data_IF_213359808631
#
_entry.id   IF_213359808631
#
_cell.length_a   1.000
_cell.length_b   1.000
_cell.length_c   1.000
_cell.angle_alpha   90.00
_cell.angle_beta   90.00
_cell.angle_gamma   90.00
#
_symmetry.space_group_name_H-M   'P 1'
#
loop_
_entity.id
_entity.type
_entity.pdbx_description
1 polymer ?
#
# COMPACT_ATOMS: atom_id res chain seq x y z
N UNK A 1 16.14 33.96 66.15
CA UNK A 1 14.57 33.13 65.77
C UNK A 1 13.81 34.07 64.62
N UNK A 2 13.95 33.90 63.85
CA UNK A 2 13.43 33.95 62.08
C UNK A 2 12.74 33.00 62.17
N UNK A 3 11.13 33.83 62.01
CA UNK A 3 9.84 32.85 61.34
C UNK A 3 9.47 33.65 60.36
N UNK A 4 9.38 32.47 59.27
CA UNK A 4 8.95 33.36 57.41
C UNK A 4 7.55 34.08 57.38
N UNK A 5 7.14 34.60 55.85
CA UNK A 5 6.39 34.81 55.27
C UNK A 5 4.80 34.29 54.76
N UNK A 6 4.09 35.03 54.73
CA UNK A 6 3.28 34.38 54.42
C UNK A 6 2.30 35.35 53.65
N UNK A 7 2.46 35.89 51.76
CA UNK A 7 1.74 37.07 51.46
C UNK A 7 0.18 36.16 51.14
N UNK A 8 -0.45 36.69 51.27
CA UNK A 8 -2.03 36.77 50.53
C UNK A 8 -1.92 36.54 48.95
N UNK A 9 -2.13 35.63 48.01
CA UNK A 9 -2.69 35.46 46.56
C UNK A 9 -3.40 37.26 46.11
N UNK A 10 -2.17 38.04 45.61
CA UNK A 10 -2.80 38.64 44.45
C UNK A 10 -3.05 37.78 43.33
N UNK A 11 -4.54 38.24 42.68
CA UNK A 11 -4.80 37.99 41.77
C UNK A 11 -5.29 38.77 40.89
N UNK A 12 -4.60 37.93 39.51
CA UNK A 12 -4.44 38.94 38.07
C UNK A 12 -5.47 39.16 37.66
N UNK A 13 -5.89 41.00 37.27
CA UNK A 13 -6.84 41.49 37.07
C UNK A 13 -6.87 40.71 35.65
N UNK A 14 -8.28 40.49 35.09
CA UNK A 14 -8.48 40.18 33.39
C UNK A 14 -9.36 41.49 32.93
N UNK A 15 -8.03 42.38 32.34
CA UNK A 15 -8.57 43.96 31.24
C UNK A 15 -9.46 43.37 30.91
N UNK A 16 -10.82 44.46 30.64
CA UNK A 16 -11.87 44.57 29.96
C UNK A 16 -11.11 45.33 28.53
N UNK A 17 -11.70 44.39 27.44
CA UNK A 17 -12.04 44.74 26.71
C UNK A 17 -12.86 43.91 25.41
N UNK A 18 -13.85 43.78 25.38
CA UNK A 18 -14.48 43.33 24.41
C UNK A 18 -16.27 44.00 24.39
N UNK A 19 -16.61 44.61 23.36
CA UNK A 19 -18.38 45.40 22.92
C UNK A 19 -19.47 44.45 23.60
N UNK A 20 -19.76 45.24 24.21
CA UNK A 20 -21.23 44.39 24.54
C UNK A 20 -22.12 44.33 23.75
N UNK A 21 -22.37 43.54 23.15
CA UNK A 21 -23.43 42.70 22.42
C UNK A 21 -24.55 42.44 23.10
N UNK A 22 -25.45 43.39 23.12
CA UNK A 22 -26.95 42.78 23.73
C UNK A 22 -27.67 41.53 22.93
N UNK A 23 -27.75 40.78 23.95
CA UNK A 23 -28.89 39.55 23.55
C UNK A 23 -30.08 39.46 23.55
N UNK A 24 -30.95 40.39 22.52
CA UNK A 24 -32.21 40.41 22.21
C UNK A 24 -32.88 40.31 21.56
N UNK A 25 -32.55 39.16 20.75
CA UNK A 25 -33.12 38.33 19.61
C UNK A 25 -33.68 36.84 19.84
N UNK A 26 -35.01 36.70 19.80
CA UNK A 26 -35.40 34.92 19.93
C UNK A 26 -35.09 34.59 18.91
N UNK A 27 -34.63 33.46 18.70
CA UNK A 27 -34.51 32.61 17.91
C UNK A 27 -34.88 32.36 16.65
N UNK A 28 -34.61 32.00 15.72
CA UNK A 28 -35.51 32.20 14.06
C UNK A 28 -36.80 30.89 14.17
N UNK A 29 -37.78 30.87 14.83
CA UNK A 29 -39.01 30.08 14.56
C UNK A 29 -38.74 28.82 14.18
N UNK A 30 -38.65 28.02 14.19
CA UNK A 30 -38.55 26.94 12.89
C UNK A 30 -40.15 26.37 12.56
N UNK A 31 -40.34 27.19 11.42
CA UNK A 31 -41.18 27.21 10.27
C UNK A 31 -41.21 25.49 10.01
N UNK A 32 -41.99 24.83 10.60
CA UNK A 32 -41.64 23.08 10.13
C UNK A 32 -42.62 23.11 8.62
N UNK A 33 -41.72 23.47 7.51
CA UNK A 33 -41.24 22.20 6.68
C UNK A 33 -41.37 21.33 6.90
N UNK A 34 -41.94 20.02 6.56
CA UNK A 34 -42.01 19.09 6.35
C UNK A 34 -41.25 18.41 5.15
N UNK A 35 -40.02 18.65 5.31
CA UNK A 35 -39.11 18.37 4.13
C UNK A 35 -38.72 16.32 4.61
N UNK A 36 -39.36 15.87 3.48
CA UNK A 36 -38.73 14.47 3.83
C UNK A 36 -37.64 13.77 4.49
N UNK A 37 -37.28 13.08 5.48
CA UNK A 37 -36.08 12.97 6.12
C UNK A 37 -35.89 11.73 4.98
N UNK A 38 -36.07 11.58 3.74
CA UNK A 38 -34.75 11.26 2.74
C UNK A 38 -35.05 12.19 1.64
N UNK A 39 -33.68 12.63 1.60
CA UNK A 39 -33.24 13.52 0.42
C UNK A 39 -32.88 12.78 -0.77
N UNK A 40 -33.34 13.32 -1.59
CA UNK A 40 -33.06 12.58 -3.43
C UNK A 40 -31.53 12.26 -3.25
N UNK A 41 -31.50 11.15 -3.62
CA UNK A 41 -29.99 10.29 -3.95
C UNK A 41 -29.32 11.20 -4.70
N UNK A 42 -28.09 11.55 -3.69
CA UNK A 42 -26.92 12.50 -4.03
C UNK A 42 -26.49 11.57 -5.21
N UNK A 43 -26.12 12.91 -6.33
CA UNK A 43 -25.36 12.64 -7.73
C UNK A 43 -23.96 12.91 -7.25
N UNK A 44 -23.15 12.54 -7.63
CA UNK A 44 -21.79 12.65 -7.43
C UNK A 44 -21.06 14.52 -8.13
N UNK A 45 -21.89 15.16 -8.77
CA UNK A 45 -22.24 16.78 -8.93
C UNK A 45 -22.45 17.44 -8.19
N UNK A 46 -22.75 17.30 -7.19
CA UNK A 46 -23.41 18.21 -5.89
C UNK A 46 -22.04 18.82 -5.19
N UNK A 47 -22.54 20.20 -5.87
CA UNK A 47 -20.97 21.12 -5.29
C UNK A 47 -20.79 21.57 -3.58
N UNK A 48 -20.53 20.20 -2.98
CA UNK A 48 -20.29 20.30 -1.51
C UNK A 48 -18.85 20.94 -1.16
N UNK A 49 -18.62 21.03 -0.09
CA UNK A 49 -17.24 21.59 0.57
C UNK A 49 -16.45 20.49 0.48
N UNK A 50 -14.86 20.67 0.00
CA UNK A 50 -14.47 19.67 -0.17
C UNK A 50 -13.71 18.54 1.09
N UNK A 51 -14.46 18.92 2.21
CA UNK A 51 -14.35 18.33 3.24
C UNK A 51 -15.36 16.85 3.40
N UNK A 52 -16.36 17.27 2.63
CA UNK A 52 -17.31 15.77 1.99
C UNK A 52 -16.89 15.27 1.28
N UNK A 53 -16.26 15.43 0.46
CA UNK A 53 -15.76 14.86 -1.05
C UNK A 53 -15.27 13.75 -0.57
N UNK A 54 -13.71 14.09 0.14
CA UNK A 54 -12.93 12.96 0.90
C UNK A 54 -12.93 12.13 1.78
N UNK A 55 -14.08 12.28 2.41
CA UNK A 55 -14.06 11.25 4.44
C UNK A 55 -14.89 10.48 4.00
N UNK A 56 -15.23 9.63 2.53
CA UNK A 56 -16.10 8.23 3.34
C UNK A 56 -15.15 7.03 2.45
N UNK A 57 -15.22 6.40 3.70
CA UNK A 57 -14.05 4.70 3.95
C UNK A 57 -15.56 4.23 2.77
N UNK A 58 -14.19 2.86 2.22
CA UNK A 58 -14.82 2.21 1.90
C UNK A 58 -15.51 1.43 1.79
N UNK A 59 -15.98 0.42 3.85
CA UNK A 59 -16.85 0.16 4.30
C UNK A 59 -18.45 1.42 4.31
N UNK A 60 -18.21 2.37 4.14
CA UNK A 60 -19.22 3.37 4.45
C UNK A 60 -19.72 4.31 2.88
N UNK A 61 -18.85 3.77 1.48
CA UNK A 61 -19.58 4.08 0.54
C UNK A 61 -20.62 2.79 0.09
N UNK A 62 -21.56 3.34 -0.98
CA UNK A 62 -22.34 2.82 -1.72
C UNK A 62 -21.73 1.03 -2.19
N UNK A 63 -23.01 0.10 -2.26
CA UNK A 63 -22.35 -1.20 -2.82
C UNK A 63 -21.77 -0.55 -3.69
N UNK A 64 -21.95 0.04 -5.30
CA UNK A 64 -21.96 0.57 -6.28
C UNK A 64 -20.17 0.74 -6.59
N UNK A 65 -20.15 1.57 -5.46
CA UNK A 65 -19.07 2.52 -5.54
C UNK A 65 -17.62 1.60 -4.32
N UNK A 66 -18.34 0.92 -4.09
CA UNK A 66 -17.01 0.61 -3.48
C UNK A 66 -16.76 -1.27 -4.53
N UNK A 67 -17.54 -1.91 -5.15
CA UNK A 67 -17.66 -2.62 -6.10
C UNK A 67 -16.61 -1.83 -7.72
N UNK A 68 -16.88 -0.92 -7.86
CA UNK A 68 -15.79 -0.28 -9.12
C UNK A 68 -14.39 0.08 -8.34
N UNK A 69 -14.24 0.71 -6.81
CA UNK A 69 -13.41 1.12 -6.31
C UNK A 69 -12.68 -0.34 -6.66
N UNK A 70 -12.63 -1.70 -5.92
CA UNK A 70 -12.05 -2.73 -5.80
C UNK A 70 -11.49 -3.30 -7.37
N UNK A 71 -12.56 -3.69 -8.37
CA UNK A 71 -12.56 -3.21 -9.51
C UNK A 71 -11.26 -2.40 -10.38
N UNK A 72 -11.17 -1.03 -9.76
CA UNK A 72 -10.09 -0.42 -9.90
C UNK A 72 -8.64 -1.04 -9.97
N UNK A 73 -9.03 -0.89 -8.28
CA UNK A 73 -7.34 -1.28 -7.87
C UNK A 73 -7.08 -2.99 -8.04
N UNK A 74 -7.91 -4.06 -8.63
CA UNK A 74 -7.36 -5.37 -9.50
C UNK A 74 -7.26 -4.89 -10.40
N UNK A 75 -8.00 -4.39 -11.44
CA UNK A 75 -7.31 -4.36 -12.70
C UNK A 75 -5.90 -3.26 -13.01
N UNK A 76 -5.56 -2.55 -12.13
CA UNK A 76 -4.58 -1.74 -12.31
C UNK A 76 -3.37 -2.89 -11.68
N UNK A 77 -3.54 -3.65 -10.70
CA UNK A 77 -2.80 -4.49 -10.22
C UNK A 77 -2.42 -5.93 -11.04
N UNK A 78 -3.40 -6.22 -11.84
CA UNK A 78 -3.30 -6.95 -13.35
C UNK A 78 -2.59 -6.70 -13.85
N UNK A 79 -2.84 -5.24 -13.96
CA UNK A 79 -1.78 -4.56 -15.46
C UNK A 79 -0.42 -4.77 -15.48
N UNK A 80 -0.10 -4.21 -14.20
CA UNK A 80 1.15 -4.18 -13.29
C UNK A 80 1.68 -5.73 -13.65
N UNK A 81 0.99 -7.07 -13.19
CA UNK A 81 1.53 -8.28 -12.93
C UNK A 81 2.00 -8.44 -14.59
N UNK A 82 0.75 -8.55 -15.73
CA UNK A 82 1.11 -8.74 -17.09
C UNK A 82 2.27 -8.07 -17.79
N UNK A 83 2.52 -6.77 -17.23
CA UNK A 83 3.35 -5.70 -17.53
C UNK A 83 5.01 -6.80 -17.28
N UNK A 84 4.92 -6.93 -15.72
CA UNK A 84 5.91 -7.67 -14.84
C UNK A 84 6.48 -9.12 -15.78
N UNK A 85 5.53 -10.20 -16.13
CA UNK A 85 5.48 -11.37 -16.74
C UNK A 85 6.12 -11.13 -18.22
N UNK A 86 5.06 -10.17 -19.22
CA UNK A 86 6.19 -9.56 -20.20
C UNK A 86 7.62 -9.46 -19.90
N UNK A 87 8.09 -8.45 -19.75
CA UNK A 87 9.57 -8.14 -19.05
C UNK A 87 10.67 -8.91 -18.79
N UNK A 88 10.05 -9.86 -17.82
CA UNK A 88 10.81 -10.98 -17.27
C UNK A 88 10.99 -12.25 -18.39
N UNK A 89 10.18 -12.14 -19.06
CA UNK A 89 9.68 -12.97 -20.60
C UNK A 89 10.73 -13.09 -21.55
N UNK A 90 11.23 -11.96 -21.41
CA UNK A 90 12.01 -11.47 -23.05
C UNK A 90 13.79 -11.58 -22.45
N UNK A 91 13.50 -11.96 -21.01
CA UNK A 91 14.85 -12.34 -20.49
C UNK A 91 15.36 -14.01 -20.80
N UNK A 92 14.27 -14.54 -20.92
CA UNK A 92 14.44 -16.00 -21.60
C UNK A 92 14.36 -16.58 -22.46
N UNK A 93 13.61 -15.51 -23.76
CA UNK A 93 13.74 -15.55 -25.19
C UNK A 93 14.72 -15.14 -25.82
N UNK A 94 15.46 -14.09 -25.44
CA UNK A 94 16.40 -13.14 -25.88
C UNK A 94 17.58 -13.37 -24.68
N UNK A 95 18.60 -14.23 -25.62
CA UNK A 95 19.86 -14.22 -25.13
C UNK A 95 20.48 -13.08 -24.92
N UNK A 96 20.49 -12.27 -25.97
CA UNK A 96 21.56 -11.10 -25.64
C UNK A 96 20.91 -9.98 -24.51
N UNK A 97 19.44 -9.65 -24.78
CA UNK A 97 18.71 -8.98 -23.89
C UNK A 97 19.40 -9.23 -22.22
N UNK A 98 19.51 -11.22 -21.97
CA UNK A 98 19.76 -11.44 -20.94
C UNK A 98 21.50 -11.08 -20.24
N UNK A 99 22.23 -11.61 -21.20
CA UNK A 99 23.67 -10.78 -20.97
C UNK A 99 23.90 -9.84 -20.57
N UNK A 100 22.83 -8.60 -21.73
CA UNK A 100 23.05 -7.45 -21.48
C UNK A 100 22.35 -7.10 -19.85
N UNK A 101 21.30 -7.75 -19.45
CA UNK A 101 21.37 -7.31 -18.07
C UNK A 101 22.20 -7.88 -17.29
N UNK A 102 22.52 -8.85 -17.45
CA UNK A 102 23.36 -9.28 -16.12
C UNK A 102 25.12 -8.74 -16.10
N UNK A 103 25.42 -8.26 -17.44
CA UNK A 103 26.77 -7.74 -17.29
C UNK A 103 26.76 -5.90 -17.43
N UNK A 104 25.68 -5.32 -16.84
CA UNK A 104 25.67 -4.11 -16.80
C UNK A 104 24.67 -3.76 -15.83
N UNK A 105 25.39 -4.16 -14.58
CA UNK A 105 25.10 -4.27 -13.20
C UNK A 105 24.43 -2.92 -12.62
N UNK A 106 25.22 -1.61 -13.27
CA UNK A 106 25.47 -0.34 -12.73
C UNK A 106 23.36 0.14 -13.54
N UNK A 107 22.88 -0.49 -13.96
CA UNK A 107 21.35 -0.24 -14.68
C UNK A 107 20.68 -1.26 -13.05
N UNK A 108 21.12 -1.90 -12.69
CA UNK A 108 20.34 -2.39 -11.41
C UNK A 108 20.43 -0.93 -10.16
N UNK A 109 21.55 -0.43 -10.28
CA UNK A 109 20.97 0.80 -9.15
C UNK A 109 20.38 1.73 -9.80
N UNK A 110 20.41 2.30 -11.37
CA UNK A 110 19.24 3.07 -11.70
C UNK A 110 17.88 2.48 -11.43
N UNK A 111 17.12 0.91 -11.32
CA UNK A 111 16.17 0.51 -11.54
C UNK A 111 16.07 0.88 -10.09
N UNK A 112 16.55 0.33 -8.71
CA UNK A 112 16.47 0.62 -7.55
C UNK A 112 16.28 2.00 -6.59
N UNK A 113 17.11 3.13 -7.68
CA UNK A 113 16.80 4.53 -7.24
C UNK A 113 15.60 5.21 -8.05
N UNK A 114 15.37 4.43 -9.16
CA UNK A 114 14.19 4.89 -9.46
C UNK A 114 12.99 4.51 -9.87
N UNK A 115 13.09 3.04 -8.69
CA UNK A 115 11.97 2.67 -8.15
C UNK A 115 11.13 3.51 -7.00
N UNK A 116 12.22 4.03 -6.23
CA UNK A 116 12.01 4.66 -4.75
C UNK A 116 11.92 6.53 -5.34
N UNK A 117 12.03 7.00 -6.22
CA UNK A 117 11.79 7.92 -6.95
C UNK A 117 10.52 7.64 -7.61
N UNK A 118 10.23 6.94 -8.46
CA UNK A 118 8.13 7.06 -9.00
C UNK A 118 7.75 6.57 -8.11
N UNK A 119 7.88 5.63 -6.72
CA UNK A 119 7.17 5.95 -5.88
C UNK A 119 6.85 6.77 -4.95
N UNK A 120 7.69 7.76 -4.92
CA UNK A 120 7.81 9.04 -3.90
C UNK A 120 6.82 10.20 -5.03
N UNK A 121 6.78 10.28 -6.59
CA UNK A 121 6.22 10.78 -6.91
C UNK A 121 4.64 10.31 -7.51
N UNK A 122 5.10 8.84 -7.37
CA UNK A 122 3.22 8.77 -7.73
C UNK A 122 1.94 8.73 -6.22
N UNK A 123 3.01 9.23 -4.92
CA UNK A 123 2.60 9.29 -3.70
C UNK A 123 2.33 11.18 -3.92
N UNK A 124 3.42 11.79 -3.73
CA UNK A 124 3.07 12.75 -4.22
C UNK A 124 2.14 13.46 -4.92
N UNK A 125 2.25 12.71 -6.16
CA UNK A 125 0.56 13.47 -7.17
C UNK A 125 0.04 12.04 -6.69
N UNK A 126 -0.77 11.45 -5.99
CA UNK A 126 -1.64 10.25 -6.20
C UNK A 126 -3.10 11.17 -6.38
N UNK A 127 -3.31 11.87 -6.13
CA UNK A 127 -4.71 12.82 -6.95
C UNK A 127 -4.62 13.29 -7.56
N UNK A 128 -3.63 13.13 -8.74
CA UNK A 128 -3.49 14.46 -9.56
C UNK A 128 -3.46 13.11 -10.93
N UNK A 129 -5.00 13.27 -11.47
CA UNK A 129 -5.19 12.52 -12.62
C UNK A 129 -4.80 13.53 -14.11
N UNK A 130 -4.14 12.83 -14.80
CA UNK A 130 -3.70 11.78 -14.90
C UNK A 130 -2.36 11.48 -15.13
N UNK A 131 -1.58 12.36 -14.35
CA UNK A 131 0.13 12.27 -13.56
C UNK A 131 0.09 10.76 -12.70
N UNK A 132 -0.49 10.58 -11.63
CA UNK A 132 -0.31 9.57 -11.26
C UNK A 132 -0.28 7.99 -11.95
N UNK A 133 -1.04 8.24 -12.87
CA UNK A 133 -0.75 7.21 -14.04
C UNK A 133 0.50 6.50 -14.73
N UNK A 134 0.72 8.01 -14.98
CA UNK A 134 2.13 8.24 -15.54
C UNK A 134 3.03 7.54 -14.51
N UNK A 135 3.17 8.27 -13.43
CA UNK A 135 4.23 7.72 -12.13
C UNK A 135 4.48 6.70 -12.11
N UNK A 136 3.05 5.69 -11.87
CA UNK A 136 2.75 4.54 -11.28
C UNK A 136 3.10 3.63 -13.05
N UNK A 137 3.05 4.12 -14.05
CA UNK A 137 3.66 3.24 -15.10
C UNK A 137 5.07 2.72 -14.86
N UNK A 138 5.74 4.27 -14.89
CA UNK A 138 6.99 4.30 -14.43
C UNK A 138 7.58 3.54 -13.45
N UNK A 139 7.24 3.65 -12.20
CA UNK A 139 7.46 2.44 -11.01
C UNK A 139 7.29 1.33 -11.55
N UNK A 140 5.88 0.82 -12.61
CA UNK A 140 5.76 -0.43 -12.57
C UNK A 140 7.26 -0.80 -13.59
N UNK A 141 7.37 0.16 -14.45
CA UNK A 141 8.31 -0.61 -15.63
C UNK A 141 9.36 -0.51 -14.82
N UNK A 142 10.18 -0.08 -13.83
CA UNK A 142 11.28 0.02 -13.50
C UNK A 142 11.68 -1.41 -12.66
N UNK A 143 9.97 -1.74 -11.48
CA UNK A 143 9.81 -2.86 -10.61
C UNK A 143 10.32 -4.32 -11.39
N UNK A 144 9.04 -4.14 -12.83
CA UNK A 144 8.98 -5.21 -14.04
C UNK A 144 10.90 -5.38 -14.08
N UNK A 145 11.64 -4.54 -14.70
CA UNK A 145 13.07 -4.59 -15.01
C UNK A 145 13.73 -4.70 -13.81
N UNK A 146 13.59 -5.16 -12.71
CA UNK A 146 14.08 -5.03 -11.16
C UNK A 146 13.90 -6.96 -11.71
N UNK A 147 12.72 -7.14 -11.53
CA UNK A 147 11.86 -8.68 -11.52
C UNK A 147 12.66 -9.56 -12.71
N UNK A 148 12.92 -9.08 -13.64
CA UNK A 148 13.91 -9.43 -14.64
C UNK A 148 14.92 -9.71 -14.93
N UNK A 149 15.70 -8.58 -13.82
CA UNK A 149 17.18 -8.84 -14.08
C UNK A 149 16.98 -10.33 -12.99
N UNK A 150 16.56 -10.54 -11.63
CA UNK A 150 16.53 -11.16 -10.69
C UNK A 150 16.04 -12.65 -11.50
N UNK A 151 15.28 -13.20 -11.85
CA UNK A 151 14.49 -13.85 -12.58
C UNK A 151 15.45 -14.48 -14.08
N UNK A 152 16.49 -13.79 -14.56
CA UNK A 152 17.61 -14.11 -15.66
C UNK A 152 18.10 -14.85 -14.79
N UNK A 153 18.42 -14.99 -13.48
CA UNK A 153 19.55 -15.42 -12.34
C UNK A 153 18.56 -17.33 -12.60
N UNK A 154 17.64 -17.81 -12.41
CA UNK A 154 16.93 -18.82 -12.82
C UNK A 154 16.52 -19.22 -13.68
N UNK A 155 16.25 -20.44 -13.38
CA UNK A 155 15.47 -21.31 -14.70
C UNK A 155 14.31 -21.06 -15.25
N UNK A 156 14.10 -20.96 -16.05
CA UNK A 156 12.64 -20.81 -16.66
C UNK A 156 11.32 -21.37 -15.74
N UNK A 157 11.69 -22.65 -15.71
CA UNK A 157 10.95 -24.14 -15.22
C UNK A 157 11.12 -23.38 -13.86
N UNK A 158 11.53 -23.16 -12.65
CA UNK A 158 11.56 -22.68 -11.71
C UNK A 158 10.41 -21.49 -11.28
N UNK A 159 10.87 -20.25 -12.49
CA UNK A 159 10.21 -19.25 -12.30
C UNK A 159 8.97 -19.43 -12.96
N UNK A 160 8.42 -20.29 -13.79
CA UNK A 160 7.08 -20.43 -14.02
C UNK A 160 6.68 -21.32 -13.25
N UNK A 161 7.43 -21.73 -12.23
CA UNK A 161 6.55 -22.90 -10.76
C UNK A 161 6.10 -22.08 -9.80
N UNK A 162 6.95 -21.13 -9.62
CA UNK A 162 7.10 -20.03 -8.24
C UNK A 162 5.82 -18.92 -8.66
N UNK A 163 5.80 -18.76 -10.48
CA UNK A 163 4.45 -17.61 -10.68
C UNK A 163 3.23 -18.57 -10.08
N UNK A 164 3.31 -19.95 -11.05
CA UNK A 164 1.79 -20.52 -10.14
C UNK A 164 1.48 -20.98 -8.80
N UNK A 165 2.54 -21.14 -7.74
CA UNK A 165 2.34 -21.26 -6.46
C UNK A 165 1.91 -19.47 -5.61
N UNK A 166 2.78 -18.96 -6.21
CA UNK A 166 2.40 -17.15 -6.14
C UNK A 166 0.82 -16.73 -6.26
N UNK A 167 -0.06 -17.27 -7.50
CA UNK A 167 -0.94 -17.16 -8.06
C UNK A 167 -2.03 -17.68 -7.03
N UNK A 168 -1.52 -19.08 -6.58
CA UNK A 168 -2.82 -19.86 -6.10
C UNK A 168 -2.90 -19.23 -4.55
N UNK A 169 -1.19 -18.65 -4.01
CA UNK A 169 -1.43 -18.26 -2.95
C UNK A 169 -2.06 -17.17 -2.71
N UNK A 170 -1.82 -15.95 -3.45
CA UNK A 170 -2.52 -14.94 -3.66
C UNK A 170 -4.14 -15.11 -3.56
N UNK A 171 -4.56 -15.39 -4.39
CA UNK A 171 -5.97 -15.94 -4.97
C UNK A 171 -6.57 -16.66 -3.59
N UNK A 172 -5.89 -17.99 -2.88
CA UNK A 172 -6.36 -18.05 -1.70
C UNK A 172 -6.78 -16.82 -0.47
N UNK A 173 -5.41 -16.48 -0.07
CA UNK A 173 -5.12 -15.54 0.76
C UNK A 173 -6.42 -14.30 0.37
N UNK A 174 -6.50 -13.96 -0.68
CA UNK A 174 -7.23 -13.11 -0.91
C UNK A 174 -8.64 -13.44 -0.79
N UNK A 175 -9.12 -14.34 -1.49
CA UNK A 175 -10.58 -15.57 -0.70
C UNK A 175 -10.85 -15.40 0.74
N UNK A 176 -10.13 -15.76 1.10
CA UNK A 176 -10.22 -16.01 2.81
C UNK A 176 -10.17 -14.78 2.98
N UNK A 177 -9.37 -13.58 3.38
CA UNK A 177 -9.34 -12.64 3.31
C UNK A 177 -10.66 -11.60 3.22
N UNK A 178 -11.44 -12.00 2.29
CA UNK A 178 -12.72 -11.49 2.02
C UNK A 178 -13.57 -12.06 2.67
N UNK A 179 -13.67 -13.43 2.96
CA UNK A 179 -14.52 -14.23 4.03
C UNK A 179 -14.29 -13.83 5.35
N UNK A 180 -13.20 -13.75 5.94
CA UNK A 180 -13.15 -13.92 7.38
C UNK A 180 -13.49 -12.71 8.01
N UNK A 181 -14.16 -12.85 9.04
CA UNK A 181 -14.45 -12.20 10.71
C UNK A 181 -13.64 -11.36 11.18
N UNK A 182 -12.15 -12.40 11.10
CA UNK A 182 -11.12 -12.14 11.75
C UNK A 182 -10.95 -10.34 11.15
N UNK A 183 -10.55 -9.32 12.32
CA UNK A 183 -10.05 -8.13 11.91
C UNK A 183 -8.42 -8.16 11.96
N UNK A 184 -7.76 -8.28 10.77
CA UNK A 184 -6.26 -8.06 10.72
C UNK A 184 -5.70 -6.49 10.45
N UNK A 185 -6.73 -5.44 11.00
CA UNK A 185 -6.48 -3.88 11.57
C UNK A 185 -5.00 -4.02 12.14
N UNK A 186 -5.07 -4.61 13.20
CA UNK A 186 -4.33 -4.73 14.51
C UNK A 186 -2.71 -5.35 13.80
N UNK A 187 -2.97 -5.76 12.91
CA UNK A 187 -1.78 -6.48 12.40
C UNK A 187 -0.81 -5.50 12.34
N UNK A 188 -0.68 -4.30 11.75
CA UNK A 188 -0.13 -3.27 10.97
C UNK A 188 1.09 -2.94 11.57
N UNK A 189 1.12 -2.37 12.68
CA UNK A 189 2.47 -2.41 13.67
C UNK A 189 2.96 -3.69 14.27
N UNK A 190 2.72 -5.18 13.78
CA UNK A 190 4.01 -6.24 14.17
C UNK A 190 4.05 -6.43 12.38
N UNK A 191 3.61 -6.63 11.60
CA UNK A 191 4.19 -6.53 10.08
C UNK A 191 4.80 -5.68 9.59
N UNK A 192 4.94 -4.15 10.04
CA UNK A 192 5.89 -3.00 10.01
C UNK A 192 7.34 -3.66 10.59
N UNK A 193 6.89 -4.20 12.17
CA UNK A 193 8.16 -4.44 12.57
C UNK A 193 8.58 -5.47 12.35
N UNK A 194 7.94 -6.78 11.75
CA UNK A 194 8.44 -7.72 11.27
C UNK A 194 9.15 -7.51 9.55
N UNK A 195 8.81 -6.40 9.00
CA UNK A 195 9.36 -5.91 7.87
C UNK A 195 10.65 -5.12 7.78
N UNK A 196 10.64 -4.67 9.22
CA UNK A 196 12.48 -4.20 9.34
C UNK A 196 13.29 -5.00 9.71
N UNK A 197 12.82 -6.07 10.15
CA UNK A 197 13.95 -7.21 11.07
C UNK A 197 14.25 -7.70 9.29
N UNK A 198 13.61 -8.11 8.63
CA UNK A 198 14.11 -8.88 7.62
C UNK A 198 14.51 -8.05 7.00
N UNK A 199 14.34 -6.51 7.06
CA UNK A 199 15.24 -5.97 5.95
C UNK A 199 16.58 -5.85 6.46
N UNK A 200 16.48 -5.27 7.70
CA UNK A 200 17.83 -5.94 8.36
C UNK A 200 18.63 -6.70 7.90
N UNK A 201 18.14 -7.46 8.12
CA UNK A 201 18.54 -9.09 8.27
C UNK A 201 19.43 -9.50 6.48
N UNK A 202 17.53 -9.09 5.88
CA UNK A 202 18.99 -9.08 4.31
C UNK A 202 20.02 -7.96 4.29
N UNK A 203 20.20 -7.14 4.34
CA UNK A 203 20.90 -5.95 4.35
C UNK A 203 22.41 -6.85 5.32
N UNK A 204 22.16 -7.40 6.23
CA UNK A 204 23.82 -8.23 6.83
C UNK A 204 24.13 -8.82 6.11
N UNK A 205 23.03 -9.89 5.14
CA UNK A 205 23.49 -11.23 4.60
C UNK A 205 24.13 -10.76 3.43
N UNK A 206 24.18 -9.32 3.03
CA UNK A 206 24.91 -8.35 1.74
C UNK A 206 26.29 -8.78 2.13
N UNK A 207 26.94 -8.25 3.25
CA UNK A 207 28.28 -8.35 4.25
C UNK A 207 28.60 -10.12 4.36
N UNK A 208 27.80 -10.47 4.92
CA UNK A 208 28.12 -11.60 5.90
C UNK A 208 27.28 -12.34 5.09
N UNK A 209 27.85 -13.57 3.80
CA UNK A 209 27.37 -14.44 3.31
C UNK A 209 26.43 -15.95 3.91
N UNK A 210 25.53 -16.49 4.40
CA UNK A 210 25.35 -17.26 4.81
C UNK A 210 25.12 -18.82 4.07
N UNK A 211 25.26 -20.00 4.77
CA UNK A 211 24.58 -20.96 4.37
C UNK A 211 23.16 -21.54 3.33
N UNK A 212 23.34 -22.37 2.60
CA UNK A 212 21.89 -22.72 1.64
C UNK A 212 20.54 -22.61 2.40
N UNK A 213 20.81 -23.52 3.55
CA UNK A 213 19.67 -23.39 4.50
C UNK A 213 19.12 -21.73 5.40
N UNK A 214 20.20 -21.14 5.58
CA UNK A 214 19.78 -19.87 6.42
C UNK A 214 18.99 -19.12 5.37
N UNK A 215 19.43 -19.42 4.05
CA UNK A 215 19.31 -18.15 2.78
C UNK A 215 17.72 -19.21 2.63
N UNK A 216 17.54 -20.56 2.66
CA UNK A 216 16.00 -21.07 2.07
C UNK A 216 14.94 -20.64 3.73
N UNK A 217 15.12 -20.35 5.15
CA UNK A 217 14.73 -20.08 6.11
C UNK A 217 14.28 -18.54 6.27
N UNK A 218 15.24 -17.76 5.71
CA UNK A 218 15.08 -16.37 5.47
C UNK A 218 13.77 -16.27 4.55
N UNK A 219 14.18 -17.53 3.42
CA UNK A 219 12.88 -16.77 2.27
C UNK A 219 11.44 -17.20 2.70
N UNK A 220 11.63 -18.63 3.64
CA UNK A 220 10.53 -18.71 4.16
C UNK A 220 9.38 -17.69 4.99
N UNK A 221 10.82 -17.39 6.04
CA UNK A 221 9.83 -15.78 6.57
C UNK A 221 9.75 -14.43 5.74
N UNK A 222 10.11 -14.23 5.17
CA UNK A 222 10.03 -13.55 3.80
C UNK A 222 8.37 -14.06 2.83
N UNK A 223 8.23 -15.27 2.68
CA UNK A 223 6.94 -15.78 2.29
C UNK A 223 5.84 -15.53 3.09
N UNK A 224 6.31 -15.90 4.26
CA UNK A 224 5.32 -15.76 5.82
C UNK A 224 4.76 -14.33 5.59
N UNK A 225 5.95 -13.70 5.92
CA UNK A 225 5.45 -12.16 6.01
C UNK A 225 4.43 -11.72 4.87
N UNK A 226 5.07 -11.93 3.76
CA UNK A 226 4.21 -11.06 3.11
C UNK A 226 2.86 -12.06 2.29
N UNK A 227 2.70 -13.23 3.23
CA UNK A 227 1.12 -13.86 2.80
C UNK A 227 0.45 -12.99 3.81
N UNK A 228 0.89 -12.70 5.26
CA UNK A 228 0.17 -12.05 5.67
C UNK A 228 -0.01 -10.41 5.95
N UNK A 229 0.84 -9.93 4.82
CA UNK A 229 0.38 -8.72 4.58
C UNK A 229 -0.42 -8.38 2.55
N UNK A 230 -0.55 -10.08 2.66
CA UNK A 230 -1.86 -9.90 1.62
C UNK A 230 -3.13 -9.93 2.20
N UNK A 231 -2.97 -10.59 3.87
CA UNK A 231 -4.30 -11.26 4.22
C UNK A 231 -5.23 -9.50 4.74
N UNK A 232 -3.74 -8.62 5.14
CA UNK A 232 -4.20 -7.12 5.80
C UNK A 232 -4.31 -5.76 4.97
N UNK A 233 -3.88 -6.54 3.89
CA UNK A 233 -3.66 -5.06 2.61
C UNK A 233 -5.21 -5.43 1.91
N UNK A 234 -5.54 -6.79 1.77
CA UNK A 234 -6.83 -7.00 1.20
C UNK A 234 -7.60 -7.05 1.85
N UNK A 235 -7.61 -7.04 3.06
CA UNK A 235 -8.44 -6.34 4.19
C UNK A 235 -8.87 -5.06 4.32
N UNK A 236 -7.56 -4.17 4.45
CA UNK A 236 -7.70 -2.59 4.35
C UNK A 236 -8.35 -2.21 2.87
N UNK A 237 -8.11 -2.82 1.67
CA UNK A 237 -8.83 -2.52 0.73
C UNK A 237 -10.37 -2.40 0.68
N UNK A 238 -10.82 -3.69 1.24
CA UNK A 238 -12.06 -4.08 1.38
C UNK A 238 -13.09 -3.38 2.41
N UNK A 239 -12.38 -2.57 3.48
CA UNK A 239 -13.08 -2.39 4.07
C UNK A 239 -12.51 -0.51 5.17
N UNK A 240 -11.40 -0.49 4.89
CA UNK A 240 -10.84 0.96 5.33
C UNK A 240 -9.91 2.05 4.59
N UNK A 241 -9.73 1.57 3.14
CA UNK A 241 -9.22 2.94 2.65
C UNK A 241 -10.17 3.56 2.10
N UNK A 242 -10.10 5.03 1.84
CA UNK A 242 -10.88 5.45 0.91
C UNK A 242 -11.08 5.13 -0.71
N UNK A 243 -11.92 5.71 -1.30
CA UNK A 243 -12.02 5.30 -2.41
C UNK A 243 -11.51 5.68 -3.68
N UNK A 244 -10.83 6.93 -3.04
CA UNK A 244 -9.60 7.28 -4.24
C UNK A 244 -7.98 7.43 -3.93
N UNK A 245 -7.78 5.94 -2.94
CA UNK A 245 -6.38 5.61 -2.89
C UNK A 245 -6.71 3.99 -3.75
N UNK A 246 -6.83 4.31 -4.65
CA UNK A 246 -6.57 2.76 -5.29
C UNK A 246 -5.27 2.49 -5.98
N UNK A 247 -4.39 3.78 -5.80
CA UNK A 247 -3.24 3.54 -7.05
C UNK A 247 -2.55 3.24 -5.22
N UNK A 248 -2.60 3.33 -4.20
CA UNK A 248 -1.81 3.39 -3.23
C UNK A 248 -2.45 1.92 -3.16
N UNK A 249 -3.34 1.48 -2.73
CA UNK A 249 -3.88 0.30 -3.02
C UNK A 249 -3.50 -0.74 -3.60
N UNK A 250 -3.25 -0.51 -5.39
CA UNK A 250 -2.40 -1.39 -6.46
C UNK A 250 -0.90 -1.18 -6.28
N UNK A 251 -0.47 -0.45 -5.81
CA UNK A 251 1.21 -0.53 -5.23
C UNK A 251 0.95 -1.48 -4.00
N UNK A 252 0.48 -1.45 -2.75
CA UNK A 252 0.96 -1.94 -1.58
C UNK A 252 0.49 -3.95 -1.92
N UNK A 253 -0.43 -4.13 -2.55
CA UNK A 253 -1.00 -5.52 -2.97
C UNK A 253 0.38 -5.98 -4.37
N UNK A 254 0.65 -4.93 -4.92
CA UNK A 254 2.15 -5.35 -6.21
C UNK A 254 2.98 -5.66 -5.31
N UNK A 255 3.64 -5.16 -4.54
CA UNK A 255 4.87 -5.35 -3.91
C UNK A 255 4.84 -6.58 -2.96
N UNK A 256 3.48 -6.26 -2.57
CA UNK A 256 3.25 -8.00 -1.47
C UNK A 256 2.97 -9.28 -2.42
N UNK A 257 3.01 -9.09 -3.49
CA UNK A 257 2.55 -10.31 -4.89
C UNK A 257 3.62 -10.39 -5.45
N UNK A 258 4.97 -9.22 -5.14
CA UNK A 258 6.27 -9.47 -6.00
C UNK A 258 6.78 -10.12 -4.89
N UNK A 259 7.34 -9.75 -3.76
CA UNK A 259 7.77 -10.24 -2.95
C UNK A 259 7.70 -11.52 -2.02
N UNK A 260 6.40 -12.04 -2.05
CA UNK A 260 6.04 -13.41 -2.21
C UNK A 260 6.68 -14.24 -2.98
N UNK A 261 6.71 -13.66 -4.65
CA UNK A 261 7.11 -14.54 -6.09
C UNK A 261 8.30 -14.53 -5.53
N UNK A 262 9.00 -13.03 -4.91
CA UNK A 262 10.75 -13.41 -4.83
C UNK A 262 11.20 -14.16 -3.38
N UNK A 263 9.97 -14.68 -2.50
CA UNK A 263 10.26 -14.98 -1.48
C UNK A 263 10.38 -17.01 -1.88
N UNK A 264 9.44 -16.96 -2.80
CA UNK A 264 9.30 -18.90 -3.55
C UNK A 264 10.38 -19.46 -4.54
N UNK A 265 10.71 -18.25 -5.01
CA UNK A 265 11.87 -18.67 -6.33
C UNK A 265 12.91 -19.54 -5.57
N UNK A 266 13.56 -19.39 -4.78
CA UNK A 266 15.19 -19.78 -4.42
C UNK A 266 14.06 -21.41 -3.25
N UNK A 267 12.61 -21.27 -3.02
CA UNK A 267 12.54 -22.31 -1.87
C UNK A 267 12.14 -23.03 -3.24
N UNK A 268 11.80 -23.10 -4.61
CA UNK A 268 11.74 -24.02 -5.48
C UNK A 268 12.90 -24.71 -6.07
N UNK A 269 14.11 -23.27 -6.31
CA UNK A 269 15.35 -23.70 -6.50
C UNK A 269 15.99 -25.04 -5.53
N UNK A 270 16.36 -24.54 -4.22
CA UNK A 270 16.25 -25.45 -3.62
C UNK A 270 15.72 -26.58 -3.48
N UNK A 271 14.60 -27.02 -3.53
CA UNK A 271 13.75 -28.19 -3.76
C UNK A 271 13.91 -29.10 -5.04
N UNK A 272 14.85 -28.83 -5.99
CA UNK A 272 14.65 -29.62 -6.95
C UNK A 272 16.41 -29.36 -7.53
N UNK A 273 16.63 -31.04 -7.17
CA UNK A 273 18.06 -31.83 -7.69
C UNK A 273 18.43 -31.13 -8.77
#
# INVERSE_FOLDING_TARGET
>A
MGAPSTVPPHQPTYGSNEPSTSYTRPPPGYTGDQSPLMGTPRSSEDNIPDDFKYSTSVAEATIDIRHAFVRKVYAILTVQLIVTAIFSSISFWNNSFKEWIQTNTWMMFIAIFGSFGFLGLTFWKRHSYPMNLIFLSGFTLVEAYTIAIVTSFYQYKIVLEAVVITGLLFAGLTVFAIQTKYDFSSWSSYLFNALWLLIILGFVSIFFPHDGWVQLAYSGAVALLFSAYILFDTQMIMRRMHVEEEIAAAISLYLDILNLFLAYAPLVDFAIP
#
